data_IF_202591157234
#
_entry.id   IF_202591157234
#
_cell.length_a   1.000
_cell.length_b   1.000
_cell.length_c   1.000
_cell.angle_alpha   90.00
_cell.angle_beta   90.00
_cell.angle_gamma   90.00
#
_symmetry.space_group_name_H-M   'P 1'
#
loop_
_entity.id
_entity.type
_entity.pdbx_description
1 polymer ?
#
# COMPACT_ATOMS: atom_id res chain seq x y z
N UNK A 1 -9.23 -15.53 10.94
CA UNK A 1 -9.73 -14.22 10.74
C UNK A 1 -9.85 -14.89 9.30
N UNK A 2 -10.67 -14.09 7.83
CA UNK A 2 -10.70 -14.33 6.65
C UNK A 2 -9.44 -13.45 6.37
N UNK A 3 -9.26 -14.24 5.15
CA UNK A 3 -8.29 -14.07 3.96
C UNK A 3 -8.13 -12.37 3.76
N UNK A 4 -7.09 -11.74 3.77
CA UNK A 4 -6.97 -10.32 3.73
C UNK A 4 -7.82 -9.27 4.48
N UNK A 5 -8.04 -10.17 5.26
CA UNK A 5 -8.75 -8.64 6.38
C UNK A 5 -7.90 -8.51 7.69
N UNK A 6 -8.01 -7.30 7.89
CA UNK A 6 -7.10 -6.62 8.69
C UNK A 6 -8.52 -6.17 10.43
N UNK A 7 -7.73 -6.60 11.12
CA UNK A 7 -8.23 -7.03 12.66
C UNK A 7 -7.93 -5.35 13.16
N UNK A 8 -9.51 -4.89 13.90
CA UNK A 8 -9.42 -3.82 14.51
C UNK A 8 -10.07 -3.58 15.42
N UNK A 9 -9.89 -2.66 16.27
CA UNK A 9 -10.51 -2.57 17.56
C UNK A 9 -11.93 -2.09 17.50
N UNK A 10 -13.01 -2.50 17.94
CA UNK A 10 -14.47 -1.63 17.34
C UNK A 10 -14.25 -0.49 18.17
N UNK A 11 -14.07 -0.36 19.60
CA UNK A 11 -13.95 0.86 20.17
C UNK A 11 -13.50 1.36 19.87
N UNK A 12 -12.43 2.08 18.81
CA UNK A 12 -11.63 2.76 18.35
C UNK A 12 -11.66 2.75 16.80
N UNK A 13 -13.02 2.64 16.37
CA UNK A 13 -13.87 2.84 14.80
C UNK A 13 -13.19 4.63 14.32
N UNK A 14 -13.21 5.13 15.76
CA UNK A 14 -12.63 7.01 15.14
C UNK A 14 -11.46 7.29 14.99
N UNK A 15 -10.63 6.46 15.27
CA UNK A 15 -9.26 6.14 14.85
C UNK A 15 -8.63 5.44 13.78
N UNK A 16 -9.49 4.76 13.77
CA UNK A 16 -8.62 3.72 12.59
C UNK A 16 -9.36 3.88 10.86
N UNK A 17 -10.92 4.69 11.09
CA UNK A 17 -11.46 5.08 9.82
C UNK A 17 -10.17 6.03 9.27
N UNK A 18 -9.68 6.91 9.90
CA UNK A 18 -9.75 8.12 9.00
C UNK A 18 -8.13 7.56 8.29
N UNK A 19 -7.92 6.47 8.43
CA UNK A 19 -6.49 5.80 7.26
C UNK A 19 -7.22 4.75 6.39
N UNK A 20 -8.72 4.50 6.20
CA UNK A 20 -9.32 4.27 5.10
C UNK A 20 -9.20 4.87 4.20
N UNK A 21 -9.23 4.26 2.70
CA UNK A 21 -9.23 5.02 1.64
C UNK A 21 -10.61 5.17 0.92
N UNK A 22 -11.29 6.59 0.69
CA UNK A 22 -12.73 6.97 0.77
C UNK A 22 -13.45 6.06 -0.50
N UNK A 23 -12.50 5.78 -1.54
CA UNK A 23 -13.05 5.26 -2.71
C UNK A 23 -12.70 3.81 -2.82
N UNK A 24 -12.67 2.97 -1.54
CA UNK A 24 -12.62 1.13 -1.61
C UNK A 24 -14.43 1.31 -0.85
N UNK A 25 -14.77 0.35 -1.01
CA UNK A 25 -15.52 -0.44 -0.32
C UNK A 25 -15.10 -0.68 0.78
N UNK A 26 -15.63 -1.03 1.60
CA UNK A 26 -15.21 -2.05 3.26
C UNK A 26 -16.04 -2.74 3.57
N UNK A 27 -16.06 -3.88 4.31
CA UNK A 27 -16.58 -4.88 4.34
C UNK A 27 -15.71 -5.03 5.87
N UNK A 28 -17.07 -5.10 6.91
CA UNK A 28 -16.36 -4.99 8.55
C UNK A 28 -17.24 -6.75 8.76
N UNK A 29 -16.25 -7.46 9.80
CA UNK A 29 -17.17 -8.33 10.31
C UNK A 29 -16.79 -8.51 11.97
N UNK A 30 -17.54 -9.15 12.55
CA UNK A 30 -17.31 -9.98 13.98
C UNK A 30 -17.38 -11.21 14.16
N UNK A 31 -17.25 -11.76 15.32
CA UNK A 31 -17.23 -13.87 15.34
C UNK A 31 -18.81 -14.01 14.56
N UNK A 32 -19.92 -13.21 15.34
CA UNK A 32 -21.23 -13.59 14.66
C UNK A 32 -21.62 -12.87 13.90
N UNK A 33 -21.41 -11.76 13.78
CA UNK A 33 -22.26 -11.15 12.39
C UNK A 33 -23.31 -10.19 12.93
N UNK A 34 -23.45 -9.95 14.03
CA UNK A 34 -24.78 -9.55 15.06
C UNK A 34 -24.22 -7.63 15.22
N UNK A 35 -24.59 -7.47 16.59
CA UNK A 35 -24.05 -6.00 17.28
C UNK A 35 -22.65 -4.92 16.78
N UNK A 36 -21.66 -6.16 17.36
CA UNK A 36 -20.15 -5.17 16.61
C UNK A 36 -20.26 -4.99 15.53
N UNK A 37 -20.05 -5.88 14.64
CA UNK A 37 -20.14 -5.59 12.92
C UNK A 37 -21.31 -4.45 12.48
N UNK A 38 -21.98 -4.68 12.80
CA UNK A 38 -23.52 -3.68 12.31
C UNK A 38 -22.89 -2.47 13.06
N UNK A 39 -22.59 -1.58 14.07
CA UNK A 39 -22.67 -0.83 14.58
C UNK A 39 -21.05 -0.10 14.08
N UNK A 40 -20.24 -1.00 13.60
CA UNK A 40 -19.06 -0.62 13.33
C UNK A 40 -19.09 -0.17 11.74
N UNK A 41 -20.20 -0.97 10.94
CA UNK A 41 -20.50 -0.66 9.41
C UNK A 41 -21.16 1.03 10.11
N UNK A 42 -21.92 0.92 10.65
CA UNK A 42 -22.97 2.57 10.54
C UNK A 42 -21.79 3.44 10.85
N UNK A 43 -20.99 3.30 11.59
CA UNK A 43 -20.17 4.17 12.43
C UNK A 43 -19.69 4.99 10.92
N UNK A 44 -19.17 4.11 10.24
CA UNK A 44 -18.12 4.21 8.63
C UNK A 44 -19.11 5.04 7.81
N UNK A 45 -20.16 4.16 7.98
CA UNK A 45 -21.23 5.01 6.82
C UNK A 45 -21.66 6.50 6.87
N UNK A 46 -21.67 6.59 8.82
CA UNK A 46 -21.82 8.13 9.05
C UNK A 46 -20.19 8.67 8.95
N UNK A 47 -19.55 8.29 7.89
CA UNK A 47 -18.30 9.20 7.97
C UNK A 47 -18.30 10.00 6.47
N UNK A 48 -19.02 9.02 5.50
CA UNK A 48 -19.26 8.99 4.07
C UNK A 48 -18.16 7.25 3.24
N UNK A 49 -18.26 6.74 4.22
CA UNK A 49 -17.80 5.41 3.55
C UNK A 49 -18.32 4.33 3.33
N UNK A 50 -17.96 4.00 2.31
CA UNK A 50 -19.24 2.89 1.10
C UNK A 50 -18.68 1.49 2.33
N UNK A 51 -19.39 1.54 3.04
CA UNK A 51 -19.16 0.20 4.05
C UNK A 51 -20.22 -0.64 4.64
N UNK A 52 -20.44 -2.13 4.32
CA UNK A 52 -21.10 -3.17 5.00
C UNK A 52 -20.71 -3.57 5.53
N UNK A 53 -21.56 -4.86 6.60
CA UNK A 53 -21.28 -5.22 7.34
C UNK A 53 -21.71 -6.95 6.59
N UNK A 54 -20.65 -8.09 7.52
CA UNK A 54 -20.99 -9.52 6.70
C UNK A 54 -21.77 -9.92 8.14
N UNK A 55 -23.20 -10.57 7.13
CA UNK A 55 -24.22 -11.13 8.07
C UNK A 55 -23.78 -12.53 8.32
N UNK A 56 -23.61 -13.33 9.45
CA UNK A 56 -23.30 -14.20 9.89
C UNK A 56 -21.79 -14.34 10.34
N UNK A 57 -21.40 -13.42 9.91
CA UNK A 57 -20.13 -13.56 10.74
C UNK A 57 -18.79 -13.95 9.91
N UNK A 58 -17.93 -14.28 10.87
CA UNK A 58 -16.52 -15.45 10.56
C UNK A 58 -17.29 -16.73 11.30
N UNK A 59 -18.24 -16.98 12.12
CA UNK A 59 -18.92 -18.66 12.42
C UNK A 59 -19.49 -19.12 10.98
N UNK A 60 -20.48 -18.33 10.26
CA UNK A 60 -21.10 -18.61 9.14
C UNK A 60 -20.01 -19.06 7.58
N UNK A 61 -18.96 -17.68 7.65
CA UNK A 61 -18.16 -17.70 6.88
C UNK A 61 -17.19 -19.40 6.91
N UNK A 62 -16.91 -19.64 7.92
CA UNK A 62 -16.22 -20.82 8.16
C UNK A 62 -17.46 -21.93 8.14
N UNK A 63 -18.79 -22.02 8.42
CA UNK A 63 -19.59 -22.72 8.49
C UNK A 63 -20.18 -23.18 6.66
N UNK A 64 -20.01 -22.60 5.76
CA UNK A 64 -19.96 -22.25 4.75
C UNK A 64 -18.58 -22.88 3.66
N UNK A 65 -17.82 -22.93 4.46
CA UNK A 65 -16.85 -23.63 3.97
C UNK A 65 -15.15 -22.82 3.11
N UNK A 66 -15.63 -21.58 3.45
CA UNK A 66 -14.81 -20.09 2.88
C UNK A 66 -13.71 -20.37 3.87
N UNK A 67 -12.09 -19.97 2.73
CA UNK A 67 -11.23 -20.20 3.72
C UNK A 67 -10.72 -18.96 4.87
N UNK A 68 -10.15 -19.39 5.76
CA UNK A 68 -9.60 -18.60 6.88
C UNK A 68 -8.11 -18.75 7.22
N UNK A 69 -7.95 -17.60 8.04
CA UNK A 69 -6.10 -18.08 8.49
C UNK A 69 -6.00 -17.35 9.78
N UNK A 70 -5.09 -17.92 10.69
CA UNK A 70 -4.72 -17.52 11.70
C UNK A 70 -4.46 -15.79 11.83
N UNK A 71 -4.63 -15.52 12.90
CA UNK A 71 -4.38 -13.42 12.95
C UNK A 71 -3.00 -13.41 13.31
N UNK A 72 -2.23 -12.90 11.98
CA UNK A 72 -0.82 -12.45 12.04
C UNK A 72 -0.77 -11.08 12.64
N UNK A 73 0.07 -10.85 13.25
CA UNK A 73 0.07 -9.22 13.76
C UNK A 73 0.72 -8.56 12.41
N UNK A 74 0.45 -7.29 12.22
CA UNK A 74 0.73 -6.49 11.14
C UNK A 74 2.31 -5.94 11.74
N UNK A 75 2.88 -6.26 9.71
CA UNK A 75 4.14 -5.49 10.69
C UNK A 75 4.23 -4.34 10.50
N UNK A 76 5.29 -3.55 11.38
CA UNK A 76 5.38 -2.02 11.89
C UNK A 76 6.49 -1.71 10.98
N UNK A 77 6.10 -0.31 9.91
CA UNK A 77 7.53 0.21 9.48
C UNK A 77 7.69 1.51 9.83
N UNK A 78 8.63 2.16 10.15
CA UNK A 78 8.79 3.79 10.69
C UNK A 78 10.32 4.38 9.81
N UNK A 79 9.70 5.79 9.74
CA UNK A 79 10.45 6.48 8.51
C UNK A 79 10.28 7.99 9.13
N UNK A 80 10.79 9.02 8.39
CA UNK A 80 10.92 10.40 8.79
C UNK A 80 9.75 11.09 8.43
N UNK A 81 8.83 11.90 9.47
CA UNK A 81 7.99 12.84 8.52
C UNK A 81 7.90 13.24 7.93
N UNK A 82 6.73 14.37 7.27
CA UNK A 82 6.24 14.78 5.89
C UNK A 82 6.90 13.71 4.82
N UNK A 83 6.47 12.77 4.38
CA UNK A 83 6.55 11.66 3.54
C UNK A 83 6.36 12.46 1.85
N UNK A 84 7.05 12.08 1.39
CA UNK A 84 7.28 12.10 -0.69
C UNK A 84 7.25 11.21 -1.07
N UNK A 85 7.62 10.91 -2.08
CA UNK A 85 8.26 9.55 -2.96
C UNK A 85 7.78 8.68 -2.53
N UNK A 86 9.05 8.06 -2.19
CA UNK A 86 9.32 6.61 -1.15
C UNK A 86 8.59 6.56 -0.53
N UNK A 87 8.95 7.47 0.65
CA UNK A 87 7.65 7.42 1.59
C UNK A 87 6.23 7.03 1.81
N UNK A 88 5.31 7.38 0.22
CA UNK A 88 4.34 6.89 0.33
C UNK A 88 4.52 5.59 -0.62
N UNK A 89 5.62 5.74 -1.44
CA UNK A 89 5.53 4.40 -2.51
C UNK A 89 6.01 3.30 -1.82
N UNK A 90 6.40 2.81 -1.18
CA UNK A 90 6.73 1.70 0.13
C UNK A 90 5.79 1.53 0.53
N UNK A 91 5.10 2.17 1.63
CA UNK A 91 4.08 1.83 2.25
C UNK A 91 2.73 1.31 1.35
N UNK A 92 2.66 1.90 0.10
CA UNK A 92 1.82 1.55 -0.96
C UNK A 92 2.05 -0.02 -1.50
N UNK A 93 3.37 -0.37 -1.55
CA UNK A 93 4.13 -1.67 -1.91
C UNK A 93 3.81 -2.79 -1.23
N UNK A 94 3.89 -1.95 -0.10
CA UNK A 94 3.80 -2.90 1.35
C UNK A 94 2.34 -3.37 1.26
N UNK A 95 1.66 -2.09 1.21
CA UNK A 95 -0.06 -2.76 1.83
C UNK A 95 -0.78 -3.68 0.58
N UNK A 96 0.02 -3.38 -0.69
CA UNK A 96 -0.39 -3.66 -1.75
C UNK A 96 0.48 -5.63 -2.63
N UNK A 97 1.65 -6.03 -1.85
CA UNK A 97 2.18 -6.93 -2.25
C UNK A 97 2.40 -7.71 -0.97
N UNK A 98 2.63 -7.22 -0.15
CA UNK A 98 3.44 -8.03 1.06
C UNK A 98 2.35 -8.21 2.33
N UNK A 99 2.10 -6.97 2.95
CA UNK A 99 1.52 -7.26 4.17
C UNK A 99 -0.02 -5.84 4.28
N UNK A 100 -1.29 -6.49 3.97
CA UNK A 100 -2.43 -5.42 3.75
C UNK A 100 -2.71 -4.86 5.11
N UNK A 101 -2.08 -5.04 6.39
CA UNK A 101 -2.40 -4.69 7.60
C UNK A 101 -1.49 -3.94 8.00
N UNK A 102 -0.13 -3.58 7.18
CA UNK A 102 0.93 -2.84 7.85
C UNK A 102 0.45 -1.64 8.40
N UNK A 103 1.54 -1.43 9.69
CA UNK A 103 1.26 -0.29 10.07
C UNK A 103 2.49 0.71 9.94
N UNK A 104 2.03 1.83 9.61
CA UNK A 104 2.93 2.82 9.44
C UNK A 104 2.94 4.10 10.27
N UNK A 105 4.55 4.68 10.67
CA UNK A 105 4.72 5.63 11.58
C UNK A 105 5.89 6.68 11.08
N UNK A 106 5.45 7.59 10.99
CA UNK A 106 6.43 9.09 10.81
C UNK A 106 6.92 9.65 11.91
N UNK A 107 7.88 9.61 12.17
CA UNK A 107 8.51 10.57 13.25
C UNK A 107 9.73 11.60 13.30
N UNK A 108 9.78 12.37 13.51
CA UNK A 108 11.26 13.15 13.37
C UNK A 108 12.34 12.81 13.13
N UNK A 109 13.24 12.99 12.11
CA UNK A 109 14.10 12.39 11.19
C UNK A 109 15.68 11.97 12.36
N UNK A 110 15.59 12.55 13.43
CA UNK A 110 16.46 12.06 14.50
C UNK A 110 15.61 10.70 15.82
N UNK A 111 14.55 10.38 15.26
CA UNK A 111 13.94 9.72 16.33
C UNK A 111 13.47 8.03 15.76
N UNK A 112 14.17 8.18 13.95
CA UNK A 112 13.54 6.98 13.48
C UNK A 112 14.31 5.47 13.80
N UNK A 113 15.27 5.47 14.20
CA UNK A 113 16.07 4.62 14.74
C UNK A 113 15.69 3.91 16.13
N UNK A 114 15.52 5.32 17.35
CA UNK A 114 15.04 4.91 18.86
C UNK A 114 13.50 4.27 18.67
N UNK A 115 13.07 4.75 17.54
CA UNK A 115 11.06 4.41 17.80
C UNK A 115 11.21 3.10 16.78
N UNK A 116 12.14 3.25 16.19
CA UNK A 116 12.21 1.61 15.74
C UNK A 116 12.20 0.45 16.60
N UNK A 117 13.26 0.65 17.40
CA UNK A 117 14.13 0.17 18.62
C UNK A 117 12.45 -0.47 19.94
N UNK A 118 12.24 0.66 19.92
CA UNK A 118 11.12 0.65 21.24
C UNK A 118 10.07 0.16 20.98
N UNK A 119 9.66 0.44 19.41
CA UNK A 119 8.09 -0.48 18.96
C UNK A 119 8.28 -1.78 17.86
N UNK A 120 9.15 -2.15 18.17
CA UNK A 120 9.08 -3.37 16.97
C UNK A 120 9.08 -3.13 15.63
N UNK A 121 9.84 -1.99 15.08
CA UNK A 121 9.51 -1.69 13.81
C UNK A 121 10.68 -1.47 13.00
N UNK A 122 10.45 -2.01 11.62
CA UNK A 122 11.14 -1.67 10.55
C UNK A 122 11.66 -0.31 10.06
N UNK A 123 13.03 -0.10 10.31
CA UNK A 123 12.87 1.54 9.58
C UNK A 123 13.30 1.39 8.35
N UNK A 124 12.35 2.06 7.50
CA UNK A 124 12.67 2.14 5.56
C UNK A 124 13.25 3.78 5.06
N UNK A 125 14.02 4.19 4.50
CA UNK A 125 13.91 5.24 3.79
C UNK A 125 14.94 6.44 4.09
N UNK A 126 15.80 5.37 5.06
CA UNK A 126 17.15 6.56 6.00
C UNK A 126 18.61 5.83 5.92
N UNK A 127 19.14 6.50 6.03
CA UNK A 127 20.83 6.25 5.71
C UNK A 127 20.92 4.57 6.61
N UNK A 128 21.37 3.70 5.84
CA UNK A 128 22.11 2.65 6.20
C UNK A 128 20.80 1.60 6.40
N UNK A 129 19.35 1.71 6.45
CA UNK A 129 18.84 1.45 6.25
C UNK A 129 18.55 -0.17 5.32
N UNK A 130 17.90 -1.00 5.92
CA UNK A 130 18.38 -2.47 5.16
C UNK A 130 17.12 -2.09 3.57
N UNK A 131 15.98 -1.21 4.03
CA UNK A 131 15.35 -0.52 3.08
C UNK A 131 15.22 0.72 3.02
N UNK A 132 16.77 1.00 2.68
CA UNK A 132 16.95 2.38 2.23
C UNK A 132 17.70 2.24 0.46
N UNK A 133 18.42 3.82 0.35
CA UNK A 133 18.71 4.07 -1.17
C UNK A 133 20.11 3.01 -1.32
N UNK A 134 20.70 2.28 -2.42
CA UNK A 134 21.71 2.04 -2.49
C UNK A 134 22.48 2.27 -4.04
N UNK A 135 23.13 2.92 -4.43
CA UNK A 135 23.61 3.40 -5.43
C UNK A 135 22.65 4.25 -6.02
N UNK A 136 22.50 3.97 -7.19
CA UNK A 136 21.13 4.58 -8.04
C UNK A 136 20.04 4.48 -7.81
N UNK A 137 19.72 2.88 -7.18
CA UNK A 137 18.62 2.49 -6.51
C UNK A 137 17.64 3.31 -5.22
N UNK A 138 16.66 3.47 -5.44
CA UNK A 138 15.73 4.07 -4.22
C UNK A 138 15.18 3.18 -3.55
N UNK A 139 14.66 3.49 -2.13
CA UNK A 139 14.17 2.60 -1.30
C UNK A 139 13.18 1.57 -1.70
N UNK A 140 12.30 1.94 -2.89
CA UNK A 140 11.74 1.49 -2.90
C UNK A 140 11.74 0.05 -4.60
N UNK A 141 12.67 0.60 -4.87
CA UNK A 141 13.55 -0.66 -5.37
C UNK A 141 14.11 -1.85 -4.30
N UNK A 142 14.57 -1.62 -3.45
CA UNK A 142 14.90 -2.40 -1.94
C UNK A 142 14.27 -2.88 -1.55
N UNK A 143 12.78 -2.64 -1.62
CA UNK A 143 11.40 -3.44 -1.12
C UNK A 143 11.45 -4.39 -2.19
N UNK A 144 11.08 -3.97 -3.51
CA UNK A 144 10.97 -5.21 -4.54
C UNK A 144 12.00 -6.43 -4.39
N UNK A 145 13.46 -5.89 -4.57
CA UNK A 145 14.40 -6.74 -4.16
C UNK A 145 14.13 -7.54 -3.47
N UNK A 146 14.06 -7.23 -2.22
CA UNK A 146 14.21 -7.87 -0.83
C UNK A 146 12.60 -9.19 -1.00
N UNK A 147 12.05 -8.73 -1.50
CA UNK A 147 10.78 -9.20 -1.48
C UNK A 147 10.46 -10.14 -2.29
N UNK A 148 11.41 -10.21 -3.17
CA UNK A 148 11.69 -10.84 -4.94
C UNK A 148 10.78 -10.86 -5.64
N UNK A 149 9.87 -9.30 -5.86
CA UNK A 149 8.31 -9.80 -6.19
C UNK A 149 8.92 -9.38 -7.90
N UNK A 150 8.19 -10.28 -8.28
CA UNK A 150 8.47 -10.44 -10.19
C UNK A 150 7.12 -10.03 -10.54
N UNK A 151 7.00 -8.55 -10.92
CA UNK A 151 5.79 -8.36 -11.53
C UNK A 151 6.34 -6.73 -12.68
N UNK A 152 6.10 -6.86 -13.64
CA UNK A 152 6.65 -6.10 -15.14
C UNK A 152 6.24 -4.51 -15.02
N UNK A 153 5.10 -4.31 -14.27
CA UNK A 153 4.43 -3.41 -14.04
C UNK A 153 5.05 -2.37 -13.20
N UNK A 154 5.12 -3.18 -12.01
CA UNK A 154 5.82 -2.74 -10.75
C UNK A 154 7.21 -2.44 -11.30
N UNK A 155 8.00 -3.55 -11.82
CA UNK A 155 9.34 -2.84 -12.47
C UNK A 155 8.79 -1.56 -13.21
N UNK A 156 7.83 -1.53 -14.26
CA UNK A 156 7.72 0.17 -14.93
C UNK A 156 7.67 1.25 -13.57
N UNK A 157 6.86 1.22 -12.96
CA UNK A 157 6.51 2.07 -11.73
C UNK A 157 7.55 2.26 -10.65
N UNK A 158 8.77 1.48 -10.70
CA UNK A 158 9.84 1.62 -10.17
C UNK A 158 10.63 2.85 -10.72
N UNK A 159 10.70 2.35 -11.91
CA UNK A 159 11.80 3.67 -12.93
C UNK A 159 11.35 4.96 -12.45
N UNK A 160 9.23 4.97 -12.43
CA UNK A 160 8.97 6.38 -12.59
C UNK A 160 9.54 6.88 -11.26
N UNK A 161 9.08 6.07 -9.96
CA UNK A 161 9.44 6.73 -8.63
C UNK A 161 10.61 6.66 -8.34
N UNK A 162 11.77 6.02 -9.26
CA UNK A 162 13.42 5.90 -8.75
C UNK A 162 13.28 7.59 -9.04
N UNK A 163 13.22 7.75 -10.52
CA UNK A 163 13.27 8.73 -11.48
C UNK A 163 12.73 10.11 -10.48
N UNK A 164 11.67 10.33 -9.61
CA UNK A 164 11.01 11.11 -8.96
C UNK A 164 12.20 11.55 -8.26
N UNK A 165 12.18 10.39 -7.30
CA UNK A 165 12.78 10.07 -6.04
C UNK A 165 14.47 10.99 -5.68
N UNK A 166 14.81 10.71 -6.94
CA UNK A 166 16.62 10.68 -7.03
C UNK A 166 17.17 11.65 -8.05
N UNK A 167 15.91 12.51 -8.51
CA UNK A 167 15.91 13.85 -8.83
C UNK A 167 16.43 13.75 -11.16
N UNK A 168 16.48 12.27 -11.24
CA UNK A 168 16.84 11.44 -12.57
C UNK A 168 15.53 11.47 -13.47
N UNK A 169 14.67 12.86 -13.67
CA UNK A 169 13.66 12.84 -14.28
C UNK A 169 13.44 12.22 -15.69
N UNK A 170 14.77 12.07 -16.27
CA UNK A 170 14.67 11.05 -17.38
C UNK A 170 14.76 9.85 -17.80
N UNK A 171 14.36 8.97 -16.35
CA UNK A 171 14.28 8.09 -16.25
C UNK A 171 12.63 7.20 -17.11
N UNK A 172 11.77 8.28 -16.64
CA UNK A 172 10.54 7.89 -17.28
C UNK A 172 9.95 8.93 -17.41
N UNK A 173 8.61 9.05 -18.45
CA UNK A 173 8.48 10.55 -19.02
C UNK A 173 7.08 10.66 -17.98
N UNK A 174 6.97 9.54 -16.93
CA UNK A 174 5.84 10.43 -15.82
C UNK A 174 6.66 10.85 -14.77
N UNK A 175 7.46 10.44 -14.26
CA UNK A 175 8.52 10.95 -12.87
C UNK A 175 8.38 12.52 -12.62
N UNK A 176 8.37 12.97 -14.01
CA UNK A 176 8.28 14.44 -13.82
C UNK A 176 6.70 15.03 -12.84
N UNK A 177 6.05 14.26 -13.60
CA UNK A 177 4.37 14.46 -13.20
C UNK A 177 3.91 13.90 -11.81
N UNK A 178 4.67 12.70 -11.63
CA UNK A 178 4.94 12.24 -9.98
C UNK A 178 5.55 12.93 -8.86
N UNK A 179 6.38 13.65 -9.45
CA UNK A 179 7.16 14.75 -8.64
C UNK A 179 6.31 15.95 -8.33
N UNK A 180 5.75 16.41 -9.43
CA UNK A 180 4.81 17.49 -9.00
C UNK A 180 3.62 17.28 -7.93
N UNK A 181 2.95 15.89 -8.44
CA UNK A 181 1.49 15.52 -7.74
C UNK A 181 1.96 15.40 -6.15
N UNK A 182 3.42 14.58 -5.90
CA UNK A 182 3.34 14.36 -4.90
C UNK A 182 4.05 15.64 -3.72
N UNK A 183 4.58 16.76 -4.77
CA UNK A 183 4.95 17.76 -3.64
C UNK A 183 3.45 18.89 -3.38
N UNK A 184 2.83 18.51 -4.60
CA UNK A 184 0.98 19.49 -3.97
C UNK A 184 0.25 18.63 -3.02
N UNK A 185 0.55 16.95 -2.71
CA UNK A 185 -0.10 16.82 -1.81
C UNK A 185 0.94 17.29 -0.88
N UNK A 186 2.06 17.27 -0.33
CA UNK A 186 2.98 18.06 1.02
C UNK A 186 2.34 19.15 1.31
N UNK A 187 1.65 19.47 0.11
CA UNK A 187 1.36 21.20 0.60
C UNK A 187 -0.28 21.01 1.19
N UNK A 188 -0.49 20.30 0.64
CA UNK A 188 -2.43 20.37 1.01
C UNK A 188 -2.36 19.47 2.57
N UNK A 189 -1.80 18.10 2.36
CA UNK A 189 -1.98 17.73 3.64
C UNK A 189 -0.72 17.82 4.94
N UNK A 190 -1.39 18.16 6.09
CA UNK A 190 -0.24 18.46 7.09
C UNK A 190 -0.19 17.26 7.73
N UNK A 191 -1.00 16.15 8.22
CA UNK A 191 -1.44 14.85 8.19
C UNK A 191 -0.52 14.02 7.78
N UNK A 192 0.58 13.34 8.15
CA UNK A 192 1.18 12.34 7.28
C UNK A 192 0.27 11.09 6.86
N UNK A 193 -0.74 10.68 7.69
CA UNK A 193 -1.44 9.56 7.56
C UNK A 193 -2.38 9.95 6.05
N UNK A 194 -3.33 11.32 6.67
CA UNK A 194 -3.63 11.62 5.40
C UNK A 194 -3.24 11.83 4.44
N UNK A 195 -2.11 12.18 4.30
CA UNK A 195 -0.98 12.24 3.20
C UNK A 195 -0.95 11.49 2.32
N UNK A 196 -0.33 10.04 3.15
CA UNK A 196 -0.68 8.78 3.01
C UNK A 196 -1.62 8.01 2.33
N UNK A 197 -3.02 8.22 3.02
CA UNK A 197 -4.41 7.95 2.38
C UNK A 197 -4.15 8.37 0.69
N UNK A 198 -4.30 9.37 0.88
CA UNK A 198 -4.57 10.17 -0.50
C UNK A 198 -3.17 9.74 -1.73
N UNK A 199 -1.98 9.62 -1.56
CA UNK A 199 -0.85 9.41 -2.12
C UNK A 199 -1.17 7.72 -2.16
N UNK A 200 -1.89 6.73 -1.74
CA UNK A 200 -1.99 5.16 -1.68
C UNK A 200 -2.64 5.70 -3.42
N UNK A 201 -4.07 6.36 -3.81
CA UNK A 201 -4.73 6.36 -4.67
C UNK A 201 -4.03 6.82 -5.90
N UNK A 202 -3.12 8.12 -5.94
CA UNK A 202 -2.29 8.27 -6.81
C UNK A 202 -0.97 6.69 -7.29
N UNK A 203 -0.66 6.17 -6.16
CA UNK A 203 0.53 4.92 -6.64
C UNK A 203 -0.66 3.81 -6.82
N UNK A 204 -1.81 3.65 -6.94
CA UNK A 204 -3.36 2.61 -7.59
C UNK A 204 -3.12 3.24 -8.89
N UNK A 205 -3.51 4.52 -9.33
CA UNK A 205 -3.46 4.98 -10.28
C UNK A 205 -2.74 4.65 -11.64
N UNK A 206 -1.32 4.75 -10.79
CA UNK A 206 0.12 4.83 -11.88
C UNK A 206 0.05 3.37 -11.69
N UNK A 207 0.32 1.96 -11.18
CA UNK A 207 0.20 0.92 -11.33
C UNK A 207 -0.77 0.38 -11.95
N UNK A 208 -1.82 0.61 -12.25
CA UNK A 208 -3.08 0.45 -13.26
C UNK A 208 -2.67 0.85 -14.53
N UNK A 209 -2.38 2.15 -14.56
CA UNK A 209 -1.47 3.07 -16.05
C UNK A 209 -0.16 1.39 -16.71
N UNK A 210 0.43 1.13 -15.66
CA UNK A 210 1.07 0.27 -16.07
C UNK A 210 0.76 -1.07 -16.11
N UNK A 211 0.09 -1.71 -16.12
CA UNK A 211 -0.12 -2.64 -16.13
C UNK A 211 -1.03 -2.79 -17.79
N UNK A 212 -1.61 -1.47 -18.03
CA UNK A 212 -2.60 -1.58 -19.06
C UNK A 212 -1.30 -0.80 -19.88
N UNK A 213 -0.22 -0.60 -19.42
CA UNK A 213 0.76 -0.32 -21.24
C UNK A 213 1.46 -1.62 -21.17
N UNK A 214 1.40 -2.83 -20.23
CA UNK A 214 2.26 -4.27 -20.10
C UNK A 214 1.68 -4.99 -21.19
N UNK A 215 0.07 -4.89 -20.60
CA UNK A 215 -1.01 -5.47 -21.51
C UNK A 215 -1.02 -5.60 -22.88
N UNK A 216 -1.11 -4.07 -23.41
CA UNK A 216 -0.55 -3.59 -24.71
C UNK A 216 0.47 -4.25 -25.53
N UNK A 217 1.45 -4.34 -24.87
CA UNK A 217 2.72 -4.91 -25.28
C UNK A 217 2.75 -6.21 -25.57
N UNK A 218 2.37 -7.25 -24.57
CA UNK A 218 2.22 -8.67 -25.46
C UNK A 218 1.12 -8.84 -25.80
N UNK A 219 0.00 -8.07 -26.24
CA UNK A 219 -0.73 -8.12 -27.08
C UNK A 219 -0.49 -7.91 -28.74
N UNK A 220 0.89 -7.11 -29.12
CA UNK A 220 1.29 -6.30 -29.80
C UNK A 220 2.71 -7.48 -30.56
N UNK A 221 2.85 -8.97 -29.89
CA UNK A 221 3.63 -9.35 -30.70
C UNK A 221 3.38 -10.22 -31.27
N UNK A 222 3.52 -10.30 -32.50
CA UNK A 222 3.41 -11.01 -33.32
C UNK A 222 3.39 -12.46 -33.06
N UNK A 223 2.19 -13.05 -32.99
CA UNK A 223 1.53 -14.63 -33.43
C UNK A 223 2.73 -15.41 -34.77
N UNK A 224 4.02 -15.23 -34.58
CA UNK A 224 4.83 -15.56 -35.75
C UNK A 224 5.60 -16.62 -35.19
N UNK A 225 4.86 -18.11 -35.16
CA UNK A 225 5.75 -19.55 -35.28
C UNK A 225 5.68 -19.80 -36.63
N UNK A 226 5.99 -19.39 -37.51
CA UNK A 226 5.70 -20.25 -38.98
C UNK A 226 6.68 -21.52 -38.81
N UNK A 227 5.85 -22.83 -39.16
CA UNK A 227 6.08 -24.16 -39.09
C UNK A 227 6.45 -24.20 -40.33
N UNK A 228 8.05 -24.37 -40.31
CA UNK A 228 9.22 -24.55 -41.21
C UNK A 228 8.91 -25.84 -42.02
N UNK A 229 7.88 -26.49 -42.80
CA UNK A 229 7.58 -28.19 -42.86
C UNK A 229 8.93 -28.17 -43.75
N UNK A 230 9.70 -29.24 -43.65
CA UNK A 230 10.71 -30.01 -44.04
C UNK A 230 9.74 -30.61 -45.12
#
# INVERSE_FOLDING_TARGET
MIAGAIRRLPEAVDAWARVLEPWRSVVVYCVRGHDVGKAAADALRARGLDACYLTGGLEQWRGDGYPTHSYVAPTRWVTRERPKIDRIACPWLVRRFIDPTAEFFYVPKDEVRSFATANDATPYDIPDAAYGHAGSECSFDAFIRRHEIADAALAQLASIVRGADTATLDLAGEAAGLLAVSRGLSRLFADDHEMLKWGMLVYDALYAWCRETQDAVVSARPTGATRVTA
#
